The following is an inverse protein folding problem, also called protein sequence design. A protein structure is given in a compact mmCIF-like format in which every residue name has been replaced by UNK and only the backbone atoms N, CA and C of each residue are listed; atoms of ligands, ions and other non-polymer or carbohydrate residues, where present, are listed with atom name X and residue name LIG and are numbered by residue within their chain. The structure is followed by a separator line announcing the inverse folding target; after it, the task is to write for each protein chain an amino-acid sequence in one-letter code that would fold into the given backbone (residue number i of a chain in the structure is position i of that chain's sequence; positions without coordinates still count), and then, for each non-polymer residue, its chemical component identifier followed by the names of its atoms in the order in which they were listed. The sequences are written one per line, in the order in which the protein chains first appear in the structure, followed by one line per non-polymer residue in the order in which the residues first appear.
data_IF_428415317714
#
_entry.id   IF_428415317714
#
_cell.length_a   1.000
_cell.length_b   1.000
_cell.length_c   1.000
_cell.angle_alpha   90.00
_cell.angle_beta   90.00
_cell.angle_gamma   90.00
#
_symmetry.space_group_name_H-M   'P 1'
#
loop_
_entity.id
_entity.type
_entity.pdbx_description
1 polymer ?
#
# COMPACT_ATOMS: atom_id res chain seq x y z
N UNK A 1 -65.42 0.54 46.36
CA UNK A 1 -65.70 1.37 45.13
C UNK A 1 -64.61 0.59 44.39
N UNK A 2 -64.43 -0.10 42.76
CA UNK A 2 -63.62 -0.53 42.17
C UNK A 2 -63.65 0.71 41.16
N UNK A 3 -62.59 1.24 40.52
CA UNK A 3 -62.09 1.09 39.34
C UNK A 3 -60.46 1.92 38.79
N UNK A 4 -59.74 0.82 38.15
CA UNK A 4 -58.74 0.82 36.81
C UNK A 4 -57.99 1.83 36.80
N UNK A 5 -56.40 1.03 36.99
CA UNK A 5 -55.74 1.78 35.66
C UNK A 5 -55.22 3.00 34.77
N UNK A 6 -54.32 3.38 35.01
CA UNK A 6 -53.89 4.12 33.96
C UNK A 6 -52.22 3.99 34.12
N UNK A 7 -51.71 2.89 33.29
CA UNK A 7 -50.15 3.48 32.47
C UNK A 7 -50.01 3.88 32.12
N UNK A 8 -49.24 5.29 32.60
CA UNK A 8 -48.85 6.24 31.49
C UNK A 8 -47.64 5.72 30.89
N UNK A 9 -47.81 5.59 29.50
CA UNK A 9 -46.14 5.28 28.55
C UNK A 9 -46.56 6.76 27.75
N UNK A 10 -45.04 7.38 28.41
CA UNK A 10 -44.77 8.62 28.14
C UNK A 10 -44.35 8.24 26.36
N UNK A 11 -44.64 9.28 25.96
CA UNK A 11 -43.95 9.58 24.38
C UNK A 11 -43.09 9.21 24.07
N UNK A 12 -42.54 7.87 23.24
CA UNK A 12 -41.33 7.62 22.28
C UNK A 12 -41.33 8.92 22.08
N UNK A 13 -40.83 10.06 21.83
CA UNK A 13 -39.76 10.74 20.37
C UNK A 13 -39.67 10.21 19.59
N UNK A 14 -40.06 9.93 18.68
CA UNK A 14 -40.06 9.38 17.01
C UNK A 14 -39.27 10.73 16.67
N UNK A 15 -37.69 10.20 16.68
CA UNK A 15 -36.65 11.17 15.77
C UNK A 15 -37.24 11.19 14.47
N UNK A 16 -37.75 11.63 13.77
CA UNK A 16 -38.10 11.61 12.06
C UNK A 16 -36.87 12.03 11.52
N UNK A 17 -36.62 10.99 11.24
CA UNK A 17 -34.73 11.46 9.82
C UNK A 17 -35.67 11.83 8.49
N UNK A 18 -35.89 13.13 8.44
CA UNK A 18 -36.15 13.70 7.27
C UNK A 18 -35.52 13.38 6.22
N UNK A 19 -35.67 12.23 5.48
CA UNK A 19 -35.21 11.78 4.16
C UNK A 19 -35.91 12.50 2.87
N UNK A 20 -35.24 13.58 2.58
CA UNK A 20 -34.83 14.53 1.86
C UNK A 20 -34.82 13.57 0.38
N UNK A 21 -35.84 13.32 0.03
CA UNK A 21 -36.07 13.34 -1.66
C UNK A 21 -35.03 14.00 -2.46
N UNK A 22 -34.29 13.02 -3.25
CA UNK A 22 -33.37 14.10 -4.44
C UNK A 22 -34.59 14.58 -5.21
N UNK A 23 -34.21 15.69 -5.53
CA UNK A 23 -34.98 16.92 -6.35
C UNK A 23 -34.37 15.78 -7.90
N UNK A 24 -35.51 16.45 -8.81
CA UNK A 24 -35.27 15.45 -10.14
C UNK A 24 -33.78 16.74 -10.95
N UNK A 25 -33.02 15.40 -11.32
CA UNK A 25 -31.68 15.82 -11.58
C UNK A 25 -30.22 14.96 -10.53
N UNK A 26 -31.04 14.52 -9.60
CA UNK A 26 -30.12 13.79 -8.31
C UNK A 26 -30.19 12.56 -8.96
N UNK A 27 -29.18 11.69 -9.17
CA UNK A 27 -28.43 10.42 -9.31
C UNK A 27 -28.83 9.24 -7.99
N UNK A 28 -29.19 9.94 -7.24
CA UNK A 28 -30.13 8.40 -6.18
C UNK A 28 -28.98 7.22 -5.61
N UNK A 29 -26.96 8.06 -5.99
CA UNK A 29 -26.20 7.22 -5.81
C UNK A 29 -26.13 7.09 -4.24
N UNK A 30 -25.43 5.75 -4.18
CA UNK A 30 -25.44 4.89 -2.39
C UNK A 30 -24.54 6.49 -1.70
N UNK A 31 -25.45 6.85 -1.07
CA UNK A 31 -24.82 7.91 0.79
C UNK A 31 -22.90 7.68 0.56
N UNK A 32 -22.30 8.79 0.99
CA UNK A 32 -20.69 8.80 0.43
C UNK A 32 -20.55 8.54 1.80
N UNK A 33 -20.97 7.87 2.62
CA UNK A 33 -20.25 6.67 3.49
C UNK A 33 -18.99 6.06 2.91
N UNK A 34 -18.59 6.66 1.72
CA UNK A 34 -17.59 5.83 1.52
C UNK A 34 -16.47 6.31 2.26
N UNK A 35 -15.97 4.78 3.24
CA UNK A 35 -14.59 4.95 3.30
C UNK A 35 -13.21 5.95 2.76
N UNK A 36 -12.92 7.27 3.28
CA UNK A 36 -12.55 8.54 2.74
C UNK A 36 -11.40 7.49 1.55
N UNK A 37 -11.69 7.30 0.13
CA UNK A 37 -10.55 7.11 -0.96
C UNK A 37 -9.65 7.61 -0.47
N UNK A 38 -8.73 6.51 0.07
CA UNK A 38 -7.44 7.48 0.13
C UNK A 38 -6.36 6.82 -1.61
N UNK A 39 -6.10 7.49 -1.76
CA UNK A 39 -5.65 7.35 -3.42
C UNK A 39 -4.16 6.88 -3.78
N UNK A 40 -3.77 6.47 -4.20
CA UNK A 40 -2.37 5.68 -3.94
C UNK A 40 -1.17 6.46 -3.91
N UNK A 41 -1.13 7.20 -3.72
CA UNK A 41 -0.28 8.94 -3.89
C UNK A 41 -0.40 9.28 -2.47
N UNK A 42 -1.50 9.00 -1.90
CA UNK A 42 -1.71 9.09 -0.36
C UNK A 42 -2.00 10.82 -0.41
N UNK A 43 -1.10 11.42 0.91
CA UNK A 43 -1.45 12.93 1.05
C UNK A 43 -0.46 14.16 0.57
N UNK A 44 0.15 13.22 -0.61
CA UNK A 44 1.04 13.86 -1.39
C UNK A 44 0.79 14.74 -2.50
N UNK A 45 1.52 15.35 -3.27
CA UNK A 45 1.04 15.76 -4.78
C UNK A 45 1.50 14.09 -5.64
N UNK A 46 0.25 14.01 -6.55
CA UNK A 46 0.04 13.64 -7.65
C UNK A 46 1.23 13.07 -8.71
N UNK A 47 1.69 14.71 -8.71
CA UNK A 47 2.63 14.21 -9.62
C UNK A 47 4.14 13.61 -9.13
N UNK A 48 4.28 13.44 -8.22
CA UNK A 48 6.02 13.17 -7.41
C UNK A 48 5.61 11.52 -7.42
N UNK A 49 4.19 11.22 -7.26
CA UNK A 49 4.23 9.87 -7.42
C UNK A 49 3.91 9.11 -8.50
N UNK A 50 3.64 9.99 -9.79
CA UNK A 50 3.61 9.78 -11.13
C UNK A 50 5.32 9.57 -11.61
N UNK A 51 5.85 10.53 -11.17
CA UNK A 51 7.21 11.06 -12.02
C UNK A 51 8.38 9.84 -10.90
N UNK A 52 8.00 9.56 -9.86
CA UNK A 52 8.81 8.05 -9.10
C UNK A 52 8.18 6.97 -9.99
N UNK A 53 6.81 6.77 -10.29
CA UNK A 53 6.72 5.46 -10.90
C UNK A 53 7.37 5.66 -12.32
N UNK A 54 6.96 6.86 -13.24
CA UNK A 54 8.15 6.49 -14.45
C UNK A 54 9.54 6.23 -13.86
N UNK A 55 10.24 7.30 -13.13
CA UNK A 55 11.82 7.12 -12.86
C UNK A 55 12.28 5.46 -12.57
N UNK A 56 11.07 4.86 -11.55
CA UNK A 56 11.15 3.73 -11.30
C UNK A 56 10.98 2.70 -12.52
N UNK A 57 10.21 2.87 -13.46
CA UNK A 57 10.19 2.20 -14.91
C UNK A 57 11.00 2.16 -15.83
N UNK A 58 11.78 3.52 -16.17
CA UNK A 58 12.54 3.71 -16.47
C UNK A 58 13.98 2.71 -16.35
N UNK A 59 14.26 2.49 -14.51
CA UNK A 59 15.43 2.10 -14.19
C UNK A 59 15.17 0.15 -14.13
N UNK A 60 14.41 -0.22 -13.98
CA UNK A 60 13.66 -1.16 -14.13
C UNK A 60 13.66 -2.33 -15.74
N UNK A 61 12.76 -0.78 -16.45
CA UNK A 61 12.38 -2.06 -17.70
C UNK A 61 13.35 -1.49 -18.69
N UNK A 62 13.92 -0.84 -18.95
CA UNK A 62 14.75 -0.26 -20.24
C UNK A 62 16.00 -0.90 -19.99
N UNK A 63 16.34 -2.04 -19.19
CA UNK A 63 17.73 -2.67 -18.90
C UNK A 63 17.74 -3.58 -20.13
N UNK A 64 18.49 -3.98 -20.70
CA UNK A 64 18.99 -4.74 -21.32
C UNK A 64 18.94 -6.38 -21.42
N UNK A 65 18.21 -7.22 -21.51
CA UNK A 65 18.09 -8.64 -21.56
C UNK A 65 19.68 -9.17 -20.82
N UNK A 66 20.81 -9.02 -21.98
CA UNK A 66 22.12 -9.11 -21.32
C UNK A 66 22.51 -8.45 -19.82
N UNK A 67 22.12 -7.55 -19.66
CA UNK A 67 22.71 -6.94 -18.20
C UNK A 67 21.94 -7.27 -16.93
N UNK A 68 20.51 -8.05 -17.65
CA UNK A 68 19.35 -8.81 -16.68
C UNK A 68 20.34 -9.85 -16.49
N UNK A 69 20.73 -10.65 -17.39
CA UNK A 69 21.43 -11.92 -17.02
C UNK A 69 21.93 -11.83 -16.02
N UNK A 70 23.20 -11.08 -16.54
CA UNK A 70 24.43 -10.70 -16.07
C UNK A 70 24.44 -10.49 -14.31
N UNK A 71 23.19 -9.75 -14.06
CA UNK A 71 22.76 -9.32 -12.93
C UNK A 71 22.23 -10.56 -12.17
N UNK A 72 21.74 -11.19 -12.64
CA UNK A 72 20.90 -12.60 -12.28
C UNK A 72 21.97 -13.67 -12.02
N UNK A 73 22.95 -13.82 -13.02
CA UNK A 73 24.08 -14.50 -12.40
C UNK A 73 24.73 -14.52 -11.24
N UNK A 74 24.99 -13.24 -11.31
CA UNK A 74 25.85 -12.17 -10.40
C UNK A 74 24.98 -12.64 -8.82
N UNK A 75 24.06 -12.40 -8.66
CA UNK A 75 22.93 -12.47 -7.40
C UNK A 75 22.81 -13.72 -7.46
N UNK A 76 22.70 -14.47 -8.32
CA UNK A 76 22.58 -16.24 -7.84
C UNK A 76 23.94 -16.81 -6.87
N UNK A 77 25.12 -16.28 -7.96
CA UNK A 77 26.46 -16.64 -7.15
C UNK A 77 26.81 -15.89 -5.78
N UNK A 78 25.98 -14.78 -5.04
CA UNK A 78 26.09 -14.29 -3.50
C UNK A 78 24.86 -14.76 -3.23
N UNK A 79 24.14 -15.68 -3.27
CA UNK A 79 22.37 -15.99 -2.48
C UNK A 79 21.63 -15.09 -2.38
N UNK A 80 21.82 -14.19 -3.29
CA UNK A 80 21.29 -12.63 -3.16
C UNK A 80 19.70 -12.98 -4.52
N UNK A 81 18.89 -12.19 -3.78
CA UNK A 81 17.82 -11.65 -5.06
C UNK A 81 18.04 -11.04 -6.19
N UNK A 82 17.65 -11.09 -7.46
CA UNK A 82 17.69 -9.72 -8.24
C UNK A 82 17.61 -8.44 -8.19
N UNK A 83 16.95 -8.45 -7.39
CA UNK A 83 16.36 -6.97 -6.73
C UNK A 83 17.39 -6.15 -5.80
N UNK A 84 17.78 -7.32 -4.62
CA UNK A 84 18.71 -7.06 -3.74
C UNK A 84 20.20 -7.00 -4.24
N UNK A 85 20.60 -7.40 -5.46
CA UNK A 85 21.99 -7.29 -6.16
C UNK A 85 21.62 -6.12 -6.94
N UNK A 86 20.92 -5.52 -7.75
CA UNK A 86 20.28 -4.69 -8.46
C UNK A 86 20.23 -3.30 -7.77
N UNK A 87 19.85 -3.55 -6.17
CA UNK A 87 19.66 -2.27 -4.89
C UNK A 87 21.07 -1.82 -4.93
N UNK A 88 22.11 -2.31 -4.65
CA UNK A 88 23.24 -2.23 -4.73
C UNK A 88 23.97 -1.41 -5.79
N UNK A 89 23.68 -1.76 -6.97
CA UNK A 89 24.31 -0.65 -7.58
C UNK A 89 23.33 0.27 -7.88
N UNK A 90 22.03 0.43 -7.25
CA UNK A 90 21.15 1.61 -8.38
C UNK A 90 21.31 2.77 -6.79
N UNK A 91 21.12 2.28 -5.53
CA UNK A 91 21.50 3.09 -4.26
C UNK A 91 23.14 3.65 -4.04
N UNK A 92 24.21 2.41 -4.67
CA UNK A 92 25.55 2.81 -4.11
C UNK A 92 26.27 2.81 -5.02
N UNK A 93 25.72 2.43 -6.20
CA UNK A 93 26.49 2.49 -7.55
C UNK A 93 27.96 1.17 -7.29
N UNK A 94 27.92 0.16 -6.61
CA UNK A 94 28.52 -0.97 -6.16
C UNK A 94 28.15 -2.23 -6.58
N UNK A 95 29.12 -2.63 -7.37
CA UNK A 95 29.30 -4.40 -8.39
C UNK A 95 29.70 -5.22 -6.93
N UNK A 96 28.63 -5.93 -6.33
CA UNK A 96 29.15 -6.47 -4.86
C UNK A 96 30.04 -7.78 -5.74
N UNK A 97 31.13 -7.74 -5.21
CA UNK A 97 32.10 -9.49 -5.52
C UNK A 97 31.68 -10.05 -3.45
N UNK A 98 32.59 -11.26 -4.17
CA UNK A 98 32.05 -12.71 -3.09
C UNK A 98 32.66 -12.26 -1.60
N UNK A 99 34.25 -11.39 -1.64
CA UNK A 99 34.50 -10.54 -1.01
C UNK A 99 33.81 -9.50 0.32
N UNK A 100 32.74 -9.48 -0.21
CA UNK A 100 31.61 -8.34 0.25
C UNK A 100 30.88 -8.99 1.47
N UNK A 101 31.18 -10.44 2.27
CA UNK A 101 31.22 -11.11 2.46
C UNK A 101 29.87 -9.74 4.04
N UNK A 102 30.33 -8.98 4.94
CA UNK A 102 29.83 -8.17 5.73
C UNK A 102 28.51 -7.73 5.32
N UNK A 103 28.42 -7.00 3.64
CA UNK A 103 27.30 -6.62 3.12
C UNK A 103 26.18 -7.54 2.73
N UNK A 104 26.73 -8.64 2.46
CA UNK A 104 25.82 -10.02 1.73
C UNK A 104 24.82 -10.47 2.90
N UNK A 105 25.61 -10.87 4.27
CA UNK A 105 25.15 -11.32 5.36
C UNK A 105 24.25 -10.12 5.90
N UNK A 106 24.82 -8.81 5.89
CA UNK A 106 23.73 -7.62 6.18
C UNK A 106 22.26 -8.12 5.53
N UNK A 107 22.74 -7.85 4.02
CA UNK A 107 21.28 -7.79 2.92
C UNK A 107 20.62 -9.05 3.50
N UNK A 108 21.08 -10.50 3.32
CA UNK A 108 20.25 -11.69 4.13
C UNK A 108 19.70 -11.39 5.32
N UNK A 109 20.28 -10.82 6.47
CA UNK A 109 19.78 -10.85 7.62
C UNK A 109 18.83 -9.80 7.88
N UNK A 110 18.78 -8.36 6.59
CA UNK A 110 17.43 -7.69 6.49
C UNK A 110 16.33 -8.43 5.93
N UNK A 111 16.62 -9.49 5.24
CA UNK A 111 15.59 -10.11 4.29
C UNK A 111 14.87 -11.20 5.33
N UNK A 112 15.67 -11.55 6.18
CA UNK A 112 14.88 -12.37 7.06
C UNK A 112 14.19 -11.91 8.19
N UNK A 113 14.62 -10.50 8.40
CA UNK A 113 13.76 -9.66 9.47
C UNK A 113 12.60 -9.15 8.94
N UNK A 114 12.68 -8.75 7.63
CA UNK A 114 11.41 -8.61 6.53
C UNK A 114 10.15 -9.56 6.91
N UNK A 115 10.82 -11.14 6.44
CA UNK A 115 10.42 -11.93 6.42
C UNK A 115 9.01 -12.18 8.02
N UNK A 116 9.92 -11.99 8.90
CA UNK A 116 9.75 -12.34 10.61
C UNK A 116 8.39 -11.23 10.59
N UNK A 117 8.48 -10.17 10.23
CA UNK A 117 7.19 -8.90 10.34
C UNK A 117 6.58 -9.55 9.28
N UNK A 118 6.19 -9.76 8.19
CA UNK A 118 5.21 -10.41 7.73
C UNK A 118 4.07 -11.52 8.13
N UNK A 119 5.29 -11.99 8.96
CA UNK A 119 4.53 -13.53 9.30
C UNK A 119 3.78 -13.46 11.27
N UNK A 120 4.32 -11.74 11.64
CA UNK A 120 4.14 -11.76 12.99
C UNK A 120 3.04 -11.00 13.01
#
# INVERSE_FOLDING_TARGET
MRLRRQRRIGPLAAATARVRLPSAGHNGGPPLEEETHTPPWGKGEIQRFLHWKRAHAEVWKKVSPDVMRFRMEKADRLGLTYEEYTLEILERGIHLQVEDVERIAAIKAARKGRRRRRHA
#
